data_IF_422651654407
#
_entry.id   IF_422651654407
#
_cell.length_a   1.000
_cell.length_b   1.000
_cell.length_c   1.000
_cell.angle_alpha   90.00
_cell.angle_beta   90.00
_cell.angle_gamma   90.00
#
_symmetry.space_group_name_H-M   'P 1'
#
loop_
_entity.id
_entity.type
_entity.pdbx_description
1 polymer ?
#
# COMPACT_ATOMS: atom_id res chain seq x y z
N UNK A 1 7.39 -47.45 -32.63
CA UNK A 1 6.89 -46.15 -32.10
C UNK A 1 7.84 -45.45 -31.40
N UNK A 2 7.74 -44.30 -32.00
CA UNK A 2 8.97 -43.51 -32.20
C UNK A 2 9.32 -43.17 -30.88
N UNK A 3 10.84 -42.84 -30.18
CA UNK A 3 11.04 -42.37 -28.87
C UNK A 3 11.49 -40.91 -28.94
N UNK A 4 11.64 -40.68 -29.72
CA UNK A 4 11.53 -39.48 -30.20
C UNK A 4 10.35 -38.95 -30.65
N UNK A 5 9.21 -38.87 -30.53
CA UNK A 5 8.23 -38.09 -30.21
C UNK A 5 7.85 -37.53 -28.92
N UNK A 6 8.06 -38.63 -27.91
CA UNK A 6 7.45 -38.21 -26.42
C UNK A 6 8.13 -36.87 -25.92
N UNK A 7 9.28 -37.41 -26.13
CA UNK A 7 10.40 -35.81 -24.97
C UNK A 7 10.15 -35.21 -26.00
N UNK A 8 9.51 -34.50 -27.27
CA UNK A 8 8.99 -33.35 -27.57
C UNK A 8 7.72 -33.02 -27.05
N UNK A 9 7.09 -33.83 -26.38
CA UNK A 9 5.37 -33.57 -26.17
C UNK A 9 6.01 -32.84 -24.55
N UNK A 10 6.79 -33.30 -23.65
CA UNK A 10 7.31 -32.46 -22.08
C UNK A 10 7.75 -31.25 -22.48
N UNK A 11 8.36 -31.21 -23.32
CA UNK A 11 8.29 -29.88 -23.66
C UNK A 11 7.97 -28.71 -23.95
N UNK A 12 7.31 -28.96 -24.59
CA UNK A 12 5.77 -28.13 -25.28
C UNK A 12 4.60 -28.10 -23.62
N UNK A 13 4.69 -29.38 -23.13
CA UNK A 13 3.79 -29.15 -21.73
C UNK A 13 4.52 -28.06 -20.79
N UNK A 14 5.40 -28.25 -20.48
CA UNK A 14 6.66 -27.21 -20.10
C UNK A 14 6.36 -26.31 -20.29
N UNK A 15 6.77 -25.73 -21.39
CA UNK A 15 6.81 -24.03 -21.99
C UNK A 15 5.47 -23.45 -21.68
N UNK A 16 4.44 -24.40 -21.80
CA UNK A 16 2.98 -23.88 -21.62
C UNK A 16 2.62 -23.72 -20.25
N UNK A 17 2.79 -24.38 -19.47
CA UNK A 17 2.71 -24.18 -17.87
C UNK A 17 3.60 -22.84 -17.52
N UNK A 18 4.62 -22.71 -17.60
CA UNK A 18 5.63 -21.46 -17.41
C UNK A 18 4.81 -20.30 -18.21
N UNK A 19 4.22 -20.32 -19.18
CA UNK A 19 3.57 -18.84 -19.37
C UNK A 19 2.55 -18.73 -18.68
N UNK A 20 2.01 -19.27 -18.25
CA UNK A 20 0.35 -19.39 -17.04
C UNK A 20 1.33 -18.74 -16.27
N UNK A 21 2.27 -19.05 -15.68
CA UNK A 21 2.76 -18.66 -14.00
C UNK A 21 3.06 -17.25 -14.86
N UNK A 22 3.90 -16.83 -15.64
CA UNK A 22 4.28 -15.45 -15.73
C UNK A 22 3.38 -15.08 -16.93
N UNK A 23 2.12 -15.15 -17.18
CA UNK A 23 1.69 -14.27 -17.94
C UNK A 23 1.06 -13.28 -16.82
N UNK A 24 1.65 -12.22 -15.86
CA UNK A 24 1.18 -10.78 -15.79
C UNK A 24 1.47 -9.77 -16.76
N UNK A 25 -0.02 -10.67 -17.57
CA UNK A 25 -0.75 -9.19 -18.08
C UNK A 25 -1.04 -8.06 -17.09
N UNK A 26 -0.45 -7.06 -17.25
CA UNK A 26 -0.39 -6.18 -16.81
C UNK A 26 -1.81 -5.41 -17.57
N UNK A 27 -3.20 -5.90 -17.62
CA UNK A 27 -3.86 -5.24 -17.76
C UNK A 27 -4.06 -3.49 -17.24
N UNK A 28 -4.46 -2.99 -17.94
CA UNK A 28 -4.68 -1.60 -17.76
C UNK A 28 -5.51 -1.40 -16.29
N UNK A 29 -6.56 -2.40 -15.90
CA UNK A 29 -7.44 -2.66 -14.83
C UNK A 29 -6.06 -2.74 -13.00
N UNK A 30 -4.93 -3.69 -13.90
CA UNK A 30 -4.45 -3.70 -12.54
C UNK A 30 -3.68 -2.42 -11.79
N UNK A 31 -3.15 -1.69 -12.78
CA UNK A 31 -2.33 -0.01 -12.42
C UNK A 31 -3.77 0.45 -12.39
N UNK A 32 -5.06 1.04 -12.65
CA UNK A 32 -5.62 1.42 -12.21
C UNK A 32 -6.48 1.13 -10.42
N UNK A 33 -6.31 -0.10 -10.41
CA UNK A 33 -6.37 -0.96 -9.36
C UNK A 33 -5.33 -0.20 -8.17
N UNK A 34 -4.01 -0.49 -8.70
CA UNK A 34 -3.04 -0.19 -7.39
C UNK A 34 -2.92 1.14 -7.31
N UNK A 35 -3.20 1.99 -8.58
CA UNK A 35 -3.39 3.54 -8.19
C UNK A 35 -4.70 4.02 -7.41
N UNK A 36 -5.58 2.99 -7.19
CA UNK A 36 -7.11 3.72 -6.08
C UNK A 36 -6.85 2.90 -4.98
N UNK A 37 -6.06 1.95 -4.75
CA UNK A 37 -5.70 1.47 -3.74
C UNK A 37 -4.51 2.41 -2.99
N UNK A 38 -3.64 3.00 -3.64
CA UNK A 38 -2.97 4.13 -3.22
C UNK A 38 -3.06 5.30 -2.83
N UNK A 39 -4.36 5.80 -3.49
CA UNK A 39 -4.97 6.94 -3.34
C UNK A 39 -6.40 6.76 -1.86
N UNK A 40 -6.86 5.34 -1.85
CA UNK A 40 -7.74 5.14 -0.72
C UNK A 40 -6.61 5.08 0.55
N UNK A 41 -5.25 4.65 0.30
CA UNK A 41 -4.45 4.97 1.37
C UNK A 41 -4.15 5.97 2.10
N UNK A 42 -3.72 7.23 0.83
CA UNK A 42 -3.84 8.37 1.07
C UNK A 42 -4.83 9.29 1.32
N UNK A 43 -6.07 9.20 1.52
CA UNK A 43 -7.55 9.45 1.93
C UNK A 43 -7.70 8.90 3.12
N UNK A 44 -7.55 7.89 3.64
CA UNK A 44 -7.62 7.36 5.07
C UNK A 44 -6.20 7.82 5.70
N UNK A 45 -5.31 8.13 5.54
CA UNK A 45 -4.04 9.27 6.58
C UNK A 45 -4.74 10.73 6.05
N UNK A 46 -5.08 11.06 5.13
CA UNK A 46 -5.92 12.40 5.27
C UNK A 46 -6.94 12.67 6.36
N UNK A 47 -7.57 11.78 7.08
CA UNK A 47 -8.54 11.43 7.38
C UNK A 47 -7.81 11.79 8.83
N UNK A 48 -7.26 10.43 9.37
CA UNK A 48 -6.38 10.33 10.25
C UNK A 48 -6.00 11.75 10.81
N UNK A 49 -5.26 12.10 9.92
CA UNK A 49 -4.31 13.23 10.34
C UNK A 49 -5.45 14.69 9.97
N UNK A 50 -6.53 14.81 10.13
CA UNK A 50 -7.96 15.87 9.97
C UNK A 50 -8.33 15.31 11.60
N UNK A 51 -8.07 14.02 11.75
CA UNK A 51 -9.14 13.41 13.05
C UNK A 51 -8.01 13.90 14.11
N UNK A 52 -6.90 13.48 14.64
CA UNK A 52 -5.56 13.51 15.13
C UNK A 52 -5.55 15.44 15.36
N UNK A 53 -5.52 16.74 14.34
CA UNK A 53 -5.97 17.66 14.72
C UNK A 53 -6.75 18.38 15.09
N UNK A 54 -8.10 17.92 15.42
CA UNK A 54 -9.38 17.92 15.75
C UNK A 54 -9.28 17.23 17.14
N UNK A 55 -8.79 16.63 17.50
CA UNK A 55 -8.75 15.72 18.77
C UNK A 55 -7.56 16.88 19.71
N UNK A 56 -6.67 17.00 18.71
CA UNK A 56 -5.46 18.31 19.41
C UNK A 56 -5.99 19.80 19.69
N UNK A 57 -6.80 19.72 18.94
CA UNK A 57 -7.47 21.40 19.34
C UNK A 57 -8.44 21.26 20.82
N UNK A 58 -9.31 19.84 20.55
CA UNK A 58 -9.91 19.43 21.95
C UNK A 58 -8.96 19.21 23.42
N UNK A 59 -8.10 18.67 22.88
CA UNK A 59 -6.59 18.10 24.02
C UNK A 59 -6.47 19.37 24.80
N UNK A 60 -6.51 19.17 26.25
CA UNK A 60 -5.89 20.47 26.84
C UNK A 60 -4.48 20.15 27.57
N UNK A 61 -3.73 21.27 27.71
CA UNK A 61 -2.08 20.56 27.91
C UNK A 61 -1.96 19.53 29.29
N UNK A 62 -2.68 19.44 30.06
CA UNK A 62 -2.67 18.31 30.65
C UNK A 62 -2.67 17.07 30.31
N UNK A 63 -3.45 16.78 29.71
CA UNK A 63 -3.35 15.36 28.85
C UNK A 63 -2.40 15.14 28.04
N UNK A 64 -1.62 15.98 27.26
CA UNK A 64 -0.47 15.89 26.31
C UNK A 64 0.48 15.82 27.06
N UNK A 65 0.51 16.88 28.61
CA UNK A 65 1.61 15.99 29.32
C UNK A 65 1.66 14.49 29.54
N UNK A 66 0.62 13.86 29.63
CA UNK A 66 0.27 12.71 29.94
C UNK A 66 1.06 11.78 28.91
N UNK A 67 0.58 12.07 27.66
CA UNK A 67 1.35 11.52 26.71
C UNK A 67 3.04 12.03 26.44
N UNK A 68 3.63 12.77 27.26
CA UNK A 68 5.15 13.20 26.95
C UNK A 68 4.86 14.03 26.19
N UNK A 69 4.20 15.08 25.58
CA UNK A 69 4.11 15.70 24.76
C UNK A 69 4.01 17.26 25.00
N UNK A 70 4.49 18.22 24.46
CA UNK A 70 4.48 19.28 24.30
C UNK A 70 2.92 19.67 23.52
N UNK A 71 2.54 20.61 23.51
CA UNK A 71 1.63 21.35 22.43
C UNK A 71 2.25 21.33 21.26
N UNK A 72 3.63 22.40 21.46
CA UNK A 72 4.59 22.39 20.03
C UNK A 72 4.52 20.93 19.29
N UNK A 73 5.26 20.20 20.08
CA UNK A 73 5.27 18.87 19.51
C UNK A 73 4.28 17.96 18.41
N UNK A 74 3.08 17.63 19.57
CA UNK A 74 2.10 17.56 19.03
C UNK A 74 1.24 18.12 17.69
N UNK A 75 1.70 19.53 17.71
CA UNK A 75 0.70 20.06 16.17
C UNK A 75 2.15 19.66 15.05
N UNK A 76 3.57 19.73 15.58
CA UNK A 76 4.26 19.26 14.60
C UNK A 76 4.13 17.81 14.08
N UNK A 77 3.75 17.31 15.05
CA UNK A 77 3.08 15.54 14.32
C UNK A 77 2.00 15.84 13.67
N UNK A 78 0.96 16.33 14.04
CA UNK A 78 0.02 16.48 13.15
C UNK A 78 -0.42 17.37 12.03
N UNK A 79 0.53 18.23 11.39
CA UNK A 79 1.03 18.98 9.97
C UNK A 79 1.83 18.68 9.58
N UNK A 80 2.34 17.17 10.00
CA UNK A 80 3.72 16.58 8.76
C UNK A 80 2.47 15.85 7.48
N UNK A 81 2.93 16.53 6.24
CA UNK A 81 2.58 15.93 5.39
C UNK A 81 2.18 14.36 5.41
N UNK A 82 1.29 13.94 4.88
CA UNK A 82 1.12 12.78 4.95
C UNK A 82 1.68 11.83 3.81
N UNK A 83 2.83 12.03 3.18
CA UNK A 83 3.30 11.89 1.78
C UNK A 83 4.65 11.01 2.68
N UNK A 84 5.35 11.67 3.95
CA UNK A 84 6.34 11.22 4.47
C UNK A 84 5.95 10.14 5.36
N UNK A 85 6.40 9.04 5.41
CA UNK A 85 6.41 8.02 6.00
C UNK A 85 7.30 7.97 7.32
N UNK A 86 7.41 7.66 8.02
CA UNK A 86 8.56 7.65 8.82
C UNK A 86 8.96 5.92 9.18
#
# INVERSE_FOLDING_TARGET
MDCKTLEQQDKITTSAALARITGQSQRPESRLRALADTLFLWKQRLVERRQMRRDLDAMTPEMLCDFGLTRRSAEKLANRPFWRAD
#
